data_IF_615328616401
#
_entry.id   IF_615328616401
#
_cell.length_a   1.000
_cell.length_b   1.000
_cell.length_c   1.000
_cell.angle_alpha   90.00
_cell.angle_beta   90.00
_cell.angle_gamma   90.00
#
_symmetry.space_group_name_H-M   'P 1'
#
loop_
_entity.id
_entity.type
_entity.pdbx_description
1 polymer ?
#
# COMPACT_ATOMS: atom_id res chain seq x y z
N UNK A 1 0.37 -27.15 -6.97
CA UNK A 1 -0.24 -26.50 -8.05
C UNK A 1 0.36 -24.94 -7.46
N UNK A 2 -0.47 -24.32 -6.03
CA UNK A 2 -0.30 -23.24 -5.71
C UNK A 2 1.09 -22.76 -5.39
N UNK A 3 1.98 -23.91 -4.75
CA UNK A 3 3.48 -23.36 -4.92
C UNK A 3 4.28 -23.32 -6.12
N UNK A 4 3.87 -24.05 -7.28
CA UNK A 4 4.55 -23.37 -8.62
C UNK A 4 4.03 -22.13 -8.94
N UNK A 5 2.98 -21.90 -9.03
CA UNK A 5 2.00 -20.81 -8.83
C UNK A 5 3.08 -19.51 -8.09
N UNK A 6 3.35 -19.81 -6.79
CA UNK A 6 3.86 -18.38 -6.19
C UNK A 6 5.48 -18.79 -6.16
N UNK A 7 6.01 -19.64 -6.79
CA UNK A 7 7.30 -19.53 -7.67
C UNK A 7 7.61 -18.69 -8.91
N UNK A 8 6.29 -18.67 -9.78
CA UNK A 8 6.33 -18.32 -11.19
C UNK A 8 5.75 -16.66 -10.98
N UNK A 9 4.73 -16.42 -9.87
CA UNK A 9 4.98 -15.11 -9.18
C UNK A 9 6.22 -14.61 -8.47
N UNK A 10 6.55 -15.17 -7.60
CA UNK A 10 8.03 -14.92 -7.09
C UNK A 10 9.19 -14.27 -8.48
N UNK A 11 9.22 -15.08 -9.30
CA UNK A 11 10.27 -15.02 -10.46
C UNK A 11 9.78 -13.86 -11.52
N UNK A 12 8.84 -13.66 -11.42
CA UNK A 12 7.95 -12.24 -12.16
C UNK A 12 8.01 -11.02 -11.68
N UNK A 13 8.20 -11.14 -10.30
CA UNK A 13 8.37 -9.99 -9.33
C UNK A 13 9.80 -9.44 -9.19
N UNK A 14 10.91 -10.24 -9.08
CA UNK A 14 11.72 -10.31 -8.72
C UNK A 14 12.66 -9.90 -10.50
N UNK A 15 12.34 -10.69 -11.15
CA UNK A 15 13.38 -10.76 -12.76
C UNK A 15 12.42 -10.25 -13.85
N UNK A 16 10.58 -10.40 -13.74
CA UNK A 16 9.97 -9.38 -14.34
C UNK A 16 9.23 -7.78 -13.86
N UNK A 17 10.23 -7.39 -13.69
CA UNK A 17 9.73 -5.90 -13.27
C UNK A 17 9.22 -5.06 -14.64
N UNK A 18 9.53 -5.16 -15.59
CA UNK A 18 9.15 -5.09 -17.34
C UNK A 18 7.37 -5.37 -17.50
N UNK A 19 7.68 -7.11 -17.44
CA UNK A 19 6.70 -7.81 -17.10
C UNK A 19 4.94 -7.79 -16.04
N UNK A 20 5.89 -7.51 -15.11
CA UNK A 20 4.70 -7.13 -13.84
C UNK A 20 4.64 -5.25 -14.29
N UNK A 21 5.17 -5.03 -15.00
CA UNK A 21 4.88 -3.84 -15.13
C UNK A 21 4.23 -3.46 -16.17
N UNK A 22 4.19 -4.57 -17.72
CA UNK A 22 2.79 -4.43 -18.19
C UNK A 22 1.95 -5.10 -18.33
N UNK A 23 2.17 -5.69 -17.14
CA UNK A 23 0.68 -6.80 -17.00
C UNK A 23 -0.09 -5.97 -15.87
N UNK A 24 0.50 -5.24 -15.13
CA UNK A 24 0.05 -4.16 -13.63
C UNK A 24 -0.74 -2.92 -14.74
N UNK A 25 0.00 -2.13 -15.37
CA UNK A 25 -0.47 -1.59 -16.50
C UNK A 25 -1.47 -2.02 -17.54
N UNK A 26 -1.12 -3.64 -18.26
CA UNK A 26 -2.72 -3.73 -19.19
C UNK A 26 -3.80 -4.29 -17.91
N UNK A 27 -3.70 -4.54 -16.70
CA UNK A 27 -4.65 -4.21 -15.40
C UNK A 27 -5.56 -3.19 -15.37
N UNK A 28 -4.54 -2.30 -15.38
CA UNK A 28 -5.06 -0.93 -14.66
C UNK A 28 -5.76 -0.40 -15.62
N UNK A 29 -5.39 -0.39 -16.90
CA UNK A 29 -6.26 -0.23 -18.35
C UNK A 29 -7.69 -0.99 -18.60
N UNK A 30 -7.71 -2.09 -17.90
CA UNK A 30 -9.08 -2.96 -17.80
C UNK A 30 -10.02 -2.17 -16.22
N UNK A 31 -8.80 -1.79 -15.44
CA UNK A 31 -9.72 -1.59 -14.33
C UNK A 31 -10.17 0.17 -14.89
N UNK A 32 -9.38 0.99 -15.27
CA UNK A 32 -10.24 1.92 -16.25
C UNK A 32 -11.18 1.76 -16.83
N UNK A 33 -12.20 0.56 -16.63
CA UNK A 33 -13.33 0.43 -17.18
C UNK A 33 -14.29 -0.51 -15.91
N UNK A 34 -13.64 -0.67 -15.23
CA UNK A 34 -14.55 -1.08 -14.19
C UNK A 34 -14.53 -0.52 -13.31
N UNK A 35 -16.23 0.11 -13.26
CA UNK A 35 -16.83 1.07 -12.00
C UNK A 35 -16.36 0.30 -10.52
N UNK A 36 -15.41 0.90 -9.99
CA UNK A 36 -14.91 0.72 -7.90
C UNK A 36 -14.96 1.74 -7.51
N UNK A 37 -16.86 2.25 -7.65
CA UNK A 37 -17.09 3.43 -6.86
C UNK A 37 -16.63 4.86 -6.57
N UNK A 38 -15.86 5.26 -7.59
CA UNK A 38 -15.29 5.91 -7.31
C UNK A 38 -15.20 7.01 -9.44
N UNK A 39 -16.08 7.56 -9.33
CA UNK A 39 -16.15 7.70 -11.18
C UNK A 39 -14.67 8.72 -11.12
N UNK A 40 -13.53 7.77 -11.92
CA UNK A 40 -12.75 8.46 -12.64
C UNK A 40 -11.53 7.60 -13.22
N UNK A 41 -11.66 6.73 -14.76
CA UNK A 41 -9.59 6.30 -14.81
C UNK A 41 -8.69 7.23 -14.15
N UNK A 42 -7.85 6.45 -13.63
CA UNK A 42 -6.43 7.04 -13.26
C UNK A 42 -5.42 7.42 -14.52
N UNK A 43 -4.57 8.17 -14.60
CA UNK A 43 -3.49 8.44 -15.80
C UNK A 43 -2.49 7.55 -15.41
N UNK A 44 -2.17 6.94 -16.73
CA UNK A 44 -0.76 6.07 -17.08
C UNK A 44 0.52 6.69 -16.13
N UNK A 45 1.03 7.91 -16.96
CA UNK A 45 2.00 8.37 -16.24
C UNK A 45 2.25 8.90 -14.74
N UNK A 46 0.80 9.31 -13.69
CA UNK A 46 0.88 9.09 -12.72
C UNK A 46 1.35 7.97 -12.10
N UNK A 47 0.19 6.84 -12.57
CA UNK A 47 0.76 5.59 -12.06
C UNK A 47 2.55 5.04 -12.28
N UNK A 48 2.92 4.96 -13.57
CA UNK A 48 4.06 5.00 -13.77
C UNK A 48 5.14 5.84 -12.79
N UNK A 49 5.28 7.00 -12.59
CA UNK A 49 5.67 7.67 -11.44
C UNK A 49 5.79 7.17 -10.02
N UNK A 50 4.50 6.77 -9.39
CA UNK A 50 4.21 6.60 -8.45
C UNK A 50 4.89 4.55 -8.41
N UNK A 51 4.57 3.97 -9.50
CA UNK A 51 5.13 2.20 -9.67
C UNK A 51 6.33 2.17 -9.80
N UNK A 52 7.29 3.19 -10.32
CA UNK A 52 8.92 3.42 -11.04
C UNK A 52 9.38 3.79 -8.76
N UNK A 53 8.99 4.80 -8.10
CA UNK A 53 9.46 4.87 -6.89
C UNK A 53 9.30 3.56 -5.87
N UNK A 54 8.23 2.45 -6.63
CA UNK A 54 8.02 1.33 -5.00
C UNK A 54 9.09 -0.05 -5.44
N UNK A 55 9.55 0.48 -6.43
CA UNK A 55 10.60 -1.11 -7.42
C UNK A 55 11.14 -1.62 -5.77
N UNK A 56 11.85 -1.11 -5.07
CA UNK A 56 12.60 -1.41 -4.35
C UNK A 56 11.61 -2.02 -3.15
N UNK A 57 10.71 -1.03 -2.32
CA UNK A 57 9.88 -2.56 -1.57
C UNK A 57 8.92 -3.67 -2.51
N UNK A 58 8.54 -3.64 -3.08
CA UNK A 58 8.21 -4.07 -4.23
C UNK A 58 9.36 -5.63 -4.47
N UNK A 59 10.63 -5.00 -4.70
CA UNK A 59 11.43 -6.32 -4.91
C UNK A 59 12.03 -6.72 -3.69
N UNK A 60 11.62 -6.30 -2.57
CA UNK A 60 12.08 -7.15 -0.79
C UNK A 60 11.01 -8.09 -1.16
N UNK A 61 9.66 -7.30 -1.25
CA UNK A 61 8.31 -8.21 -1.19
C UNK A 61 8.46 -9.61 -2.17
N UNK A 62 8.75 -9.27 -3.57
CA UNK A 62 9.63 -10.23 -4.33
C UNK A 62 10.26 -11.21 -3.97
N UNK A 63 11.37 -11.05 -3.35
CA UNK A 63 12.02 -12.12 -2.75
C UNK A 63 11.50 -12.89 -1.95
N UNK A 64 10.82 -12.51 -0.83
CA UNK A 64 10.06 -13.20 0.09
C UNK A 64 9.38 -14.15 -0.49
N UNK A 65 8.62 -13.72 -1.30
CA UNK A 65 7.54 -14.34 -2.05
C UNK A 65 7.93 -15.63 -2.84
N UNK A 66 9.22 -15.34 -3.29
CA UNK A 66 9.82 -16.61 -4.45
C UNK A 66 10.72 -17.38 -2.85
N UNK A 67 11.38 -16.94 -1.85
CA UNK A 67 11.76 -18.06 -1.32
C UNK A 67 10.48 -18.99 -0.57
N UNK A 68 9.17 -18.13 -0.02
CA UNK A 68 8.61 -18.99 0.31
C UNK A 68 7.94 -19.95 -0.93
N UNK A 69 7.33 -19.28 -1.93
CA UNK A 69 7.02 -20.06 -2.99
C UNK A 69 8.06 -21.42 -3.29
N UNK A 70 9.59 -21.51 -3.55
CA UNK A 70 10.34 -21.94 -3.21
C UNK A 70 10.32 -23.43 -2.60
N UNK A 71 10.11 -23.00 -1.49
CA UNK A 71 9.93 -23.55 0.13
C UNK A 71 8.82 -24.62 -0.21
N UNK A 72 7.47 -24.07 -0.61
CA UNK A 72 6.32 -24.93 -1.23
C UNK A 72 6.43 -25.62 -2.59
N UNK A 73 7.49 -25.59 -3.40
CA UNK A 73 7.60 -26.55 -4.49
C UNK A 73 8.87 -27.61 -4.23
N UNK A 74 9.14 -27.17 -3.64
CA UNK A 74 10.35 -28.17 -2.35
C UNK A 74 9.77 -29.49 -1.65
N UNK A 75 8.92 -28.73 -1.02
CA UNK A 75 7.68 -29.93 -0.03
C UNK A 75 6.81 -30.86 -0.97
N UNK A 76 6.59 -29.77 -1.82
CA UNK A 76 5.36 -30.59 -2.93
C UNK A 76 5.95 -31.64 -3.70
N UNK A 77 7.55 -31.87 -4.33
CA UNK A 77 8.46 -32.41 -4.95
C UNK A 77 8.83 -33.66 -4.03
N UNK A 78 8.87 -33.34 -2.33
CA UNK A 78 9.07 -34.65 -1.44
C UNK A 78 7.61 -35.30 -1.59
N UNK A 79 6.53 -34.57 -1.19
CA UNK A 79 5.12 -35.70 -1.05
C UNK A 79 5.08 -36.14 -2.24
N UNK A 80 5.33 -36.12 -3.52
CA UNK A 80 5.17 -36.80 -4.96
C UNK A 80 6.02 -37.90 -5.13
N UNK A 81 7.63 -37.87 -4.47
CA UNK A 81 7.86 -38.96 -4.88
C UNK A 81 8.32 -39.87 -3.40
N UNK A 82 7.31 -39.31 -2.35
CA UNK A 82 7.10 -40.36 -0.85
C UNK A 82 5.98 -41.07 -1.66
N UNK A 83 5.00 -40.66 -2.64
CA UNK A 83 4.10 -41.73 -2.76
C UNK A 83 4.10 -42.20 -3.87
N UNK A 84 5.06 -42.02 -4.91
CA UNK A 84 5.48 -42.51 -5.83
C UNK A 84 6.78 -44.07 -5.52
N UNK A 85 7.20 -43.52 -4.67
CA UNK A 85 8.79 -44.80 -4.36
C UNK A 85 8.15 -45.40 -3.15
N UNK A 86 6.81 -45.22 -3.02
CA UNK A 86 6.30 -46.11 -1.47
C UNK A 86 6.89 -45.82 -0.17
N UNK A 87 8.01 -44.66 -0.30
CA UNK A 87 8.82 -45.25 0.95
C UNK A 87 8.16 -43.96 2.23
N UNK A 88 7.60 -44.94 3.41
CA UNK A 88 7.01 -44.75 4.21
C UNK A 88 7.73 -43.30 5.42
N UNK A 89 8.76 -43.42 5.24
CA UNK A 89 9.86 -42.29 6.12
C UNK A 89 9.21 -41.25 5.29
N UNK A 90 9.18 -40.73 4.07
CA UNK A 90 9.48 -39.70 2.78
C UNK A 90 7.96 -39.02 3.35
N UNK A 91 7.06 -40.00 3.50
CA UNK A 91 5.46 -39.44 3.54
C UNK A 91 5.45 -39.09 5.06
N UNK A 92 6.24 -39.70 5.87
CA UNK A 92 5.98 -39.22 7.42
C UNK A 92 6.71 -37.99 7.72
N UNK A 93 7.68 -37.72 6.91
CA UNK A 93 8.37 -36.52 6.75
C UNK A 93 7.83 -35.48 6.35
N UNK A 94 7.02 -35.50 4.89
CA UNK A 94 5.90 -34.33 4.41
C UNK A 94 4.54 -34.17 5.46
N UNK A 95 3.98 -35.48 6.18
CA UNK A 95 2.85 -35.08 6.97
C UNK A 95 3.17 -34.02 7.93
N UNK A 96 4.51 -34.50 9.00
CA UNK A 96 4.57 -33.39 9.90
C UNK A 96 5.59 -32.10 9.32
N UNK A 97 6.08 -31.96 8.38
CA UNK A 97 6.25 -30.36 7.69
C UNK A 97 4.97 -29.63 7.68
N UNK A 98 3.86 -30.46 7.33
CA UNK A 98 2.58 -29.59 7.05
C UNK A 98 2.05 -29.61 7.84
N UNK A 99 2.07 -30.04 9.03
CA UNK A 99 1.10 -30.46 10.39
C UNK A 99 1.78 -28.57 11.56
N UNK A 100 3.03 -29.24 10.80
CA UNK A 100 3.49 -27.77 11.58
C UNK A 100 3.44 -26.48 10.78
N UNK A 101 3.09 -26.48 9.51
CA UNK A 101 2.89 -25.31 8.96
C UNK A 101 1.06 -24.78 9.32
N UNK A 102 0.77 -25.91 9.29
CA UNK A 102 -0.67 -26.08 9.70
C UNK A 102 -0.95 -25.21 11.02
N UNK A 103 -0.67 -26.02 11.72
CA UNK A 103 -0.50 -24.98 13.48
C UNK A 103 0.10 -24.01 13.37
N UNK A 104 0.94 -23.54 12.63
CA UNK A 104 1.56 -22.08 12.62
C UNK A 104 0.17 -21.16 12.25
N UNK A 105 0.18 -21.46 10.98
CA UNK A 105 -0.97 -20.61 10.29
C UNK A 105 -2.08 -20.75 11.22
N UNK A 106 -3.12 -21.78 11.74
CA UNK A 106 -4.00 -21.58 12.80
C UNK A 106 -3.62 -20.56 14.15
N UNK A 107 -2.24 -20.51 14.68
CA UNK A 107 -1.54 -19.92 15.42
C UNK A 107 -1.90 -18.01 14.92
N UNK A 108 -1.12 -18.26 13.78
CA UNK A 108 -1.05 -16.54 13.57
C UNK A 108 -2.38 -15.92 13.35
N UNK A 109 -3.25 -16.86 12.68
CA UNK A 109 -4.85 -16.61 12.50
C UNK A 109 -5.32 -16.42 13.33
N UNK A 110 -5.84 -17.12 14.12
CA UNK A 110 -6.25 -17.12 15.62
C UNK A 110 -5.41 -15.72 16.33
N UNK A 111 -4.04 -15.31 16.79
CA UNK A 111 -3.82 -14.51 16.64
C UNK A 111 -3.82 -13.20 16.28
N UNK A 112 -4.38 -13.00 15.31
CA UNK A 112 -4.27 -11.86 14.19
C UNK A 112 -6.15 -11.14 14.83
N UNK A 113 -7.07 -11.91 15.04
CA UNK A 113 -8.48 -12.33 15.20
C UNK A 113 -8.22 -11.61 17.04
N UNK A 114 -7.37 -12.43 17.40
CA UNK A 114 -7.40 -11.97 19.21
C UNK A 114 -6.99 -10.44 19.46
N UNK A 115 -6.03 -10.43 18.56
CA UNK A 115 -5.06 -8.91 18.78
C UNK A 115 -5.45 -7.83 17.36
N UNK A 116 -6.55 -8.36 16.38
CA UNK A 116 -6.83 -6.98 15.52
C UNK A 116 -6.80 -5.77 16.55
N UNK A 117 -7.61 -5.64 17.26
CA UNK A 117 -7.58 -3.98 18.05
C UNK A 117 -6.12 -3.73 17.92
N UNK A 118 -5.15 -4.24 19.01
CA UNK A 118 -3.49 -4.17 19.35
C UNK A 118 -2.95 -3.49 17.84
N UNK A 119 -3.13 -4.80 17.04
CA UNK A 119 -2.35 -4.65 15.32
C UNK A 119 -3.08 -2.98 15.08
N UNK A 120 -4.06 -3.22 15.49
CA UNK A 120 -4.52 -1.82 14.28
C UNK A 120 -4.21 -0.75 15.11
N UNK A 121 -4.07 -0.48 16.45
CA UNK A 121 -3.59 0.57 17.30
C UNK A 121 -2.12 0.76 17.04
N UNK A 122 -1.68 0.01 17.03
CA UNK A 122 0.21 -0.32 16.80
C UNK A 122 0.23 0.17 15.37
N UNK A 123 0.11 -0.06 14.07
CA UNK A 123 -0.14 -0.08 12.87
C UNK A 123 -0.50 1.37 12.43
N UNK A 124 -1.50 2.23 13.28
CA UNK A 124 -1.95 3.61 13.70
C UNK A 124 -0.18 4.02 13.97
N UNK A 125 0.07 3.92 15.56
CA UNK A 125 1.15 4.52 15.65
C UNK A 125 2.60 4.43 14.48
N UNK A 126 3.01 3.06 14.24
CA UNK A 126 3.77 3.58 13.36
C UNK A 126 3.59 4.52 11.87
N UNK A 127 2.46 4.41 11.68
CA UNK A 127 1.78 5.25 10.43
C UNK A 127 2.20 6.57 10.95
N UNK A 128 1.75 7.09 12.23
CA UNK A 128 1.75 8.35 13.03
C UNK A 128 3.74 8.58 13.03
N UNK A 129 4.25 7.75 13.31
CA UNK A 129 6.19 7.55 13.50
C UNK A 129 6.35 8.34 11.83
N UNK A 130 5.96 7.25 11.19
CA UNK A 130 5.93 7.65 9.77
C UNK A 130 5.84 8.90 9.23
N UNK A 131 4.62 9.01 9.39
CA UNK A 131 4.06 10.63 8.84
C UNK A 131 5.10 11.68 9.28
N UNK A 132 5.42 11.63 10.67
CA UNK A 132 6.20 12.63 11.46
C UNK A 132 7.97 12.84 10.84
N UNK A 133 7.71 11.54 10.34
CA UNK A 133 9.79 11.17 10.10
C UNK A 133 9.85 11.89 8.46
N UNK A 134 9.17 11.05 8.00
CA UNK A 134 9.16 11.10 6.81
C UNK A 134 8.41 12.18 5.60
N UNK A 135 7.54 12.28 6.36
CA UNK A 135 6.43 13.13 5.55
C UNK A 135 6.83 14.88 5.43
N UNK A 136 7.05 15.04 4.22
CA UNK A 136 8.08 16.03 3.83
C UNK A 136 7.10 17.73 3.26
N UNK A 137 5.64 16.89 2.66
CA UNK A 137 5.13 17.79 1.87
C UNK A 137 5.11 18.31 0.58
N UNK A 138 4.88 19.01 -0.20
CA UNK A 138 4.80 19.25 -1.97
C UNK A 138 5.93 19.58 -2.76
N UNK A 139 6.21 18.64 -3.67
CA UNK A 139 7.56 18.75 -4.29
C UNK A 139 8.64 17.81 -3.64
N UNK A 140 7.97 17.41 -3.01
CA UNK A 140 9.13 16.30 -2.20
C UNK A 140 9.16 15.37 -3.24
N UNK A 141 10.88 14.63 -3.12
CA UNK A 141 11.21 13.74 -3.92
C UNK A 141 11.05 11.93 -3.07
N UNK A 142 10.12 12.69 -1.58
CA UNK A 142 10.10 11.15 -0.54
C UNK A 142 9.24 10.53 -0.81
N UNK A 143 9.53 9.35 -1.31
CA UNK A 143 8.55 8.28 -1.46
C UNK A 143 7.07 8.00 -0.90
N UNK A 144 7.37 8.12 0.34
CA UNK A 144 6.15 8.13 1.69
C UNK A 144 5.37 9.31 1.40
N UNK A 145 6.33 10.72 1.11
CA UNK A 145 5.26 11.60 1.12
C UNK A 145 4.16 11.18 -0.37
N UNK A 146 4.49 10.93 -1.33
CA UNK A 146 3.79 10.98 -2.79
C UNK A 146 2.91 10.14 -2.62
N UNK A 147 3.74 8.91 -1.95
CA UNK A 147 2.00 7.83 -1.85
C UNK A 147 1.31 8.79 -0.65
N UNK A 148 1.34 8.96 0.07
CA UNK A 148 0.00 9.39 1.54
C UNK A 148 -0.51 10.49 0.89
N UNK A 149 -0.32 11.17 -0.37
CA UNK A 149 -0.82 12.60 -0.75
C UNK A 149 -1.65 11.31 -2.10
N UNK A 150 -1.01 10.83 -2.50
CA UNK A 150 -1.94 9.72 -3.68
C UNK A 150 -3.16 8.97 -3.20
N UNK A 151 -3.14 8.40 -1.63
CA UNK A 151 -3.99 7.86 -1.61
C UNK A 151 -5.19 9.21 -0.49
N UNK A 152 -4.66 10.01 -0.62
CA UNK A 152 -5.32 11.47 0.43
C UNK A 152 -6.76 12.42 -0.96
N UNK A 153 -5.61 11.82 -1.56
CA UNK A 153 -6.35 12.29 -3.29
C UNK A 153 -8.07 11.97 -3.32
N UNK A 154 -7.00 10.22 -3.41
CA UNK A 154 -8.07 9.08 -4.03
C UNK A 154 -8.91 8.94 -2.93
N UNK A 155 -8.95 8.50 -1.74
CA UNK A 155 -10.04 8.24 -1.01
C UNK A 155 -10.21 9.78 -0.04
N UNK A 156 -11.42 9.50 0.41
CA UNK A 156 -11.92 10.48 1.00
C UNK A 156 -11.25 10.61 2.51
N UNK A 157 -10.11 10.65 2.87
CA UNK A 157 -9.06 10.82 4.19
C UNK A 157 -8.49 11.94 3.98
N UNK A 158 -8.33 12.28 5.59
CA UNK A 158 -7.08 13.21 5.35
C UNK A 158 -6.19 12.88 6.91
N UNK A 159 -4.97 12.74 7.02
CA UNK A 159 -3.98 12.53 7.89
C UNK A 159 -4.00 10.57 8.04
N UNK A 160 -3.33 10.86 9.39
CA UNK A 160 -3.56 8.98 10.01
C UNK A 160 -5.19 8.64 10.61
N UNK A 161 -5.21 9.32 11.93
CA UNK A 161 -6.32 9.29 12.40
C UNK A 161 -7.06 10.78 12.10
N UNK A 162 -6.42 11.97 11.91
CA UNK A 162 -7.24 13.40 11.42
C UNK A 162 -6.21 14.06 11.36
N UNK A 163 -6.46 14.90 10.51
CA UNK A 163 -5.62 15.85 9.60
C UNK A 163 -4.92 16.76 10.81
N UNK A 164 -4.89 16.71 11.83
CA UNK A 164 -4.45 17.88 12.76
C UNK A 164 -3.02 16.93 13.13
N UNK A 165 -2.60 15.84 12.66
CA UNK A 165 -1.20 15.44 12.59
C UNK A 165 -0.24 16.37 11.84
N UNK A 166 -0.54 17.17 10.79
CA UNK A 166 0.53 17.69 10.07
C UNK A 166 0.70 19.04 11.07
N UNK A 167 -0.17 19.68 11.98
CA UNK A 167 0.25 20.47 13.34
C UNK A 167 1.36 20.26 14.21
N UNK A 168 1.42 18.49 14.48
CA UNK A 168 2.21 17.73 15.93
C UNK A 168 3.31 17.62 15.38
N UNK A 169 4.45 18.08 14.35
CA UNK A 169 5.23 18.11 13.22
C UNK A 169 5.92 19.24 12.65
N UNK A 170 7.11 19.36 12.16
CA UNK A 170 7.62 20.84 11.46
C UNK A 170 8.57 20.21 10.62
N UNK A 171 8.45 18.93 10.23
CA UNK A 171 9.24 18.46 9.06
C UNK A 171 8.67 18.66 7.50
N UNK A 172 7.67 18.73 7.78
CA UNK A 172 6.78 19.18 6.13
C UNK A 172 7.04 20.65 6.30
N UNK A 173 7.65 20.84 4.92
CA UNK A 173 7.02 22.47 4.14
C UNK A 173 5.96 22.61 3.99
N UNK A 174 4.94 23.87 5.05
CA UNK A 174 3.69 23.89 5.54
C UNK A 174 4.21 25.24 4.31
N UNK A 175 4.65 25.90 3.98
CA UNK A 175 4.58 27.54 3.31
C UNK A 175 4.77 27.28 2.40
N UNK A 176 3.44 27.57 1.43
CA UNK A 176 3.06 27.67 -0.06
C UNK A 176 3.35 28.94 -0.40
N UNK A 177 3.92 29.05 -1.66
CA UNK A 177 3.40 30.10 -2.60
C UNK A 177 2.71 30.33 -3.22
N UNK A 178 1.44 31.40 -3.06
CA UNK A 178 0.20 31.20 -3.87
C UNK A 178 0.79 31.67 -5.98
N UNK A 179 -0.23 31.09 -6.69
CA UNK A 179 0.47 31.63 -8.21
C UNK A 179 0.89 33.50 -8.09
N UNK A 180 0.13 33.93 -7.40
CA UNK A 180 0.26 35.65 -7.26
C UNK A 180 1.43 35.86 -6.36
N UNK A 181 2.05 35.33 -6.03
CA UNK A 181 3.29 35.44 -5.26
C UNK A 181 3.50 35.81 -2.97
N UNK A 182 2.05 35.41 -3.02
CA UNK A 182 1.83 35.58 -1.78
C UNK A 182 1.92 34.14 -0.70
N UNK A 183 2.97 34.49 0.51
CA UNK A 183 2.93 33.31 1.18
C UNK A 183 2.04 33.04 2.08
N UNK A 184 1.66 31.83 2.07
CA UNK A 184 0.93 31.26 3.24
C UNK A 184 1.57 30.24 4.21
N UNK A 185 0.57 29.90 5.12
CA UNK A 185 0.82 28.87 5.92
C UNK A 185 -0.30 28.02 5.77
N UNK A 186 0.12 26.33 5.22
CA UNK A 186 -0.72 25.78 4.67
C UNK A 186 -1.14 25.09 6.06
N UNK A 187 -2.02 24.71 6.60
CA UNK A 187 -3.11 23.93 7.49
C UNK A 187 -3.29 22.51 7.17
N UNK A 188 -3.22 22.24 6.45
CA UNK A 188 -3.44 20.53 5.67
C UNK A 188 -2.62 20.87 4.11
N UNK A 189 -2.16 19.43 3.75
CA UNK A 189 -1.85 19.65 2.41
C UNK A 189 -2.74 19.24 1.62
N UNK A 190 -2.16 19.73 -0.02
CA UNK A 190 -3.59 19.77 -0.38
C UNK A 190 -3.84 18.65 -1.73
N UNK A 191 -3.27 17.36 -1.24
CA UNK A 191 -3.65 15.86 -0.76
C UNK A 191 -5.22 15.49 -0.33
N UNK A 192 -5.20 16.01 1.13
CA UNK A 192 -6.34 15.88 1.69
C UNK A 192 -7.72 17.10 1.27
N UNK A 193 -7.41 18.15 0.22
CA UNK A 193 -8.17 18.73 -0.56
C UNK A 193 -9.21 17.72 -1.35
N UNK A 194 -10.34 18.43 -1.50
CA UNK A 194 -11.20 17.92 -2.54
C UNK A 194 -11.41 18.22 -4.16
N UNK A 195 -10.49 17.29 -4.56
CA UNK A 195 -10.30 17.02 -6.16
C UNK A 195 -11.22 17.23 -7.27
N UNK A 196 -11.29 18.51 -8.31
CA UNK A 196 -11.83 18.46 -9.14
C UNK A 196 -11.44 18.09 -10.44
N UNK A 197 -12.06 16.56 -11.43
CA UNK A 197 -11.60 16.30 -12.75
C UNK A 197 -10.44 15.61 -12.68
N UNK A 198 -10.13 15.81 -13.13
CA UNK A 198 -8.43 14.87 -14.15
C UNK A 198 -7.00 15.28 -13.84
N UNK A 199 -6.83 16.76 -13.31
CA UNK A 199 -5.93 17.18 -12.35
C UNK A 199 -6.22 17.28 -11.00
N UNK A 200 -4.88 16.64 -10.76
CA UNK A 200 -4.72 16.26 -9.14
C UNK A 200 -4.91 18.04 -8.37
N UNK A 201 -5.88 18.47 -8.88
CA UNK A 201 -5.42 19.90 -8.45
C UNK A 201 -6.71 20.25 -7.31
N UNK A 202 -6.54 21.07 -6.16
CA UNK A 202 -7.82 21.34 -5.62
C UNK A 202 -9.37 22.27 -6.13
N UNK A 203 -10.20 21.70 -5.84
CA UNK A 203 -11.82 22.57 -6.58
C UNK A 203 -11.58 23.97 -5.81
N UNK A 204 -10.88 24.06 -4.83
CA UNK A 204 -10.84 25.21 -4.33
C UNK A 204 -9.36 25.44 -3.46
N UNK A 205 -8.82 26.86 -4.58
CA UNK A 205 -7.15 27.11 -4.08
C UNK A 205 -7.32 27.81 -2.64
N UNK A 206 -8.57 27.92 -2.03
CA UNK A 206 -8.19 28.07 -0.33
C UNK A 206 -8.30 27.12 0.64
N UNK A 207 -8.73 25.61 -0.17
CA UNK A 207 -8.43 24.80 0.93
C UNK A 207 -7.41 24.21 1.97
N UNK A 208 -5.96 25.32 1.16
CA UNK A 208 -5.24 24.08 1.99
C UNK A 208 -4.66 25.13 3.59
N UNK A 209 -5.17 26.72 3.05
CA UNK A 209 -5.07 27.44 4.28
C UNK A 209 -6.34 28.18 4.95
N UNK A 210 -7.91 27.43 4.50
CA UNK A 210 -9.12 27.91 5.32
C UNK A 210 -9.99 26.78 4.55
N UNK A 211 -9.24 25.32 5.63
CA UNK A 211 -10.55 24.08 5.12
C UNK A 211 -11.41 24.13 6.13
N UNK A 212 -12.47 23.51 5.37
CA UNK A 212 -14.08 23.39 5.46
C UNK A 212 -14.15 21.80 5.19
N UNK A 213 -15.77 21.62 5.47
CA UNK A 213 -16.13 20.54 4.81
C UNK A 213 -16.50 20.51 3.92
N UNK A 214 -16.79 21.39 2.81
CA UNK A 214 -17.25 21.53 1.53
C UNK A 214 -15.80 21.53 0.68
N UNK A 215 -15.08 21.93 1.21
CA UNK A 215 -13.54 22.23 -0.05
C UNK A 215 -12.21 21.04 0.44
N UNK A 216 -12.76 20.55 1.43
CA UNK A 216 -12.03 19.13 2.15
C UNK A 216 -12.24 18.01 2.83
N UNK A 217 -11.30 16.96 2.71
CA UNK A 217 -11.49 16.03 3.31
C UNK A 217 -11.46 15.74 4.94
N UNK A 218 -11.04 16.97 5.67
CA UNK A 218 -10.17 16.92 6.92
C UNK A 218 -11.43 15.91 7.77
N UNK A 219 -12.84 16.03 7.81
CA UNK A 219 -13.89 15.43 8.68
C UNK A 219 -14.58 13.94 8.27
N UNK A 220 -13.50 13.81 6.78
CA UNK A 220 -14.34 12.59 6.51
C UNK A 220 -13.51 11.19 7.01
N UNK A 221 -12.25 11.51 8.14
CA UNK A 221 -11.66 10.31 8.92
C UNK A 221 -10.42 10.21 8.66
N UNK A 222 -9.61 9.58 9.93
CA UNK A 222 -8.42 8.97 9.26
C UNK A 222 -7.71 8.36 7.99
N UNK A 223 -7.00 8.13 7.30
CA UNK A 223 -6.79 7.39 6.16
C UNK A 223 -6.07 6.22 6.63
N UNK A 224 -6.29 5.58 7.84
CA UNK A 224 -5.98 4.22 8.43
C UNK A 224 -7.12 4.14 8.92
N UNK A 225 -7.91 4.84 9.37
CA UNK A 225 -9.01 4.01 9.60
C UNK A 225 -9.80 3.94 8.75
N UNK A 226 -10.10 3.97 7.70
CA UNK A 226 -10.32 4.28 6.10
C UNK A 226 -9.82 2.74 5.33
N UNK A 227 -8.61 2.65 5.80
CA UNK A 227 -7.99 1.35 5.07
C UNK A 227 -7.89 0.27 5.81
N UNK A 228 -8.16 0.54 7.14
CA UNK A 228 -8.28 -0.76 7.82
C UNK A 228 -9.86 -1.52 8.40
N UNK A 229 -10.86 -0.14 7.65
CA UNK A 229 -11.95 -0.87 8.07
C UNK A 229 -12.37 -1.86 6.70
#
# INVERSE_FOLDING_TARGET
TIGVVLAIIGCILHWGGNLVFQLLSAALSNIGSSQIGSSTPLSFSDLQKVLGTWSVYVSYAGIALLAVGLFLVATGIIGAIGACCNSKLLIIVYIVIMAVLALACAGLAAGYIINKNLMRTEGAKQMTTLVKSEYKGRGSANEFTNILDLIQARVPCCGVDNYTIYHEFNTWNSTYQLKNGTYIDEVLPESCCKISGATFEPTYENCTYSPDSQNSNMYEGGCYTKLAA
#
